data_IF_774263741996
#
_entry.id   IF_774263741996
#
_cell.length_a   1.000
_cell.length_b   1.000
_cell.length_c   1.000
_cell.angle_alpha   90.00
_cell.angle_beta   90.00
_cell.angle_gamma   90.00
#
_symmetry.space_group_name_H-M   'P 1'
#
loop_
_entity.id
_entity.type
_entity.pdbx_description
1 polymer ?
#
# COMPACT_ATOMS: atom_id res chain seq x y z
N UNK A 1 16.49 17.11 -10.10
CA UNK A 1 15.52 15.56 -9.78
C UNK A 1 16.42 14.67 -10.05
N UNK A 2 16.74 13.30 -9.86
CA UNK A 2 17.22 12.51 -10.37
C UNK A 2 16.09 11.71 -10.67
N UNK A 3 15.99 11.73 -12.14
CA UNK A 3 14.39 11.53 -13.11
C UNK A 3 14.71 10.33 -13.96
N UNK A 4 15.76 9.37 -13.88
CA UNK A 4 16.36 8.40 -14.20
C UNK A 4 15.60 7.27 -13.97
N UNK A 5 15.29 6.35 -15.07
CA UNK A 5 14.12 4.70 -14.82
C UNK A 5 14.59 4.31 -13.52
N UNK A 6 15.75 3.94 -12.82
CA UNK A 6 16.38 3.37 -12.00
C UNK A 6 16.28 3.77 -10.62
N UNK A 7 15.85 5.12 -10.53
CA UNK A 7 15.76 6.05 -9.71
C UNK A 7 14.04 6.09 -9.51
N UNK A 8 13.13 6.16 -10.41
CA UNK A 8 11.83 5.63 -10.32
C UNK A 8 11.73 4.25 -10.15
N UNK A 9 12.26 3.24 -10.19
CA UNK A 9 11.94 1.91 -10.10
C UNK A 9 12.30 2.03 -8.61
N UNK A 10 13.63 2.14 -7.74
CA UNK A 10 14.07 2.17 -6.64
C UNK A 10 12.94 2.81 -5.44
N UNK A 11 12.50 3.91 -6.17
CA UNK A 11 11.59 4.39 -5.44
C UNK A 11 10.20 3.97 -4.98
N UNK A 12 9.69 3.30 -6.66
CA UNK A 12 8.39 2.21 -6.25
C UNK A 12 8.80 0.88 -5.43
N UNK A 13 10.33 0.11 -5.09
CA UNK A 13 9.99 -0.55 -4.48
C UNK A 13 10.33 0.08 -2.88
N UNK A 14 10.72 0.46 -2.76
CA UNK A 14 11.38 1.25 -1.27
C UNK A 14 9.70 1.54 -0.94
N UNK A 15 8.59 2.51 -1.70
CA UNK A 15 7.47 2.61 -1.56
C UNK A 15 6.50 1.51 -0.92
N UNK A 16 6.69 0.49 -2.27
CA UNK A 16 6.27 -1.14 -1.89
C UNK A 16 6.06 -1.68 -0.41
N UNK A 17 7.27 -1.33 -0.52
CA UNK A 17 8.27 -2.25 0.64
C UNK A 17 7.42 -1.48 2.26
N UNK A 18 7.75 -0.39 1.92
CA UNK A 18 7.19 0.83 2.94
C UNK A 18 5.82 0.49 3.80
N UNK A 19 4.51 0.43 2.72
CA UNK A 19 3.51 -0.29 2.62
C UNK A 19 3.16 -1.31 2.70
N UNK A 20 3.97 -2.50 2.66
CA UNK A 20 3.95 -3.52 2.65
C UNK A 20 4.25 -4.37 4.72
N UNK A 21 5.17 -3.22 5.22
CA UNK A 21 5.52 -3.04 6.28
C UNK A 21 4.27 -2.56 7.05
N UNK A 22 3.71 -1.47 6.67
CA UNK A 22 2.64 -0.60 7.39
C UNK A 22 1.49 -1.27 7.51
N UNK A 23 1.15 -2.60 6.08
CA UNK A 23 0.21 -3.50 6.88
C UNK A 23 0.78 -4.81 7.99
N UNK A 24 1.37 -4.99 7.87
CA UNK A 24 2.27 -6.17 8.73
C UNK A 24 1.48 -5.21 9.86
N UNK A 25 2.10 -4.26 10.16
CA UNK A 25 1.99 -3.59 11.39
C UNK A 25 0.28 -3.50 11.84
N UNK A 26 -0.33 -3.04 11.17
CA UNK A 26 -1.81 -2.47 11.21
C UNK A 26 -2.64 -3.98 10.94
N UNK A 27 -2.59 -4.94 10.63
CA UNK A 27 -2.87 -6.51 10.37
C UNK A 27 -3.42 -7.10 11.91
N UNK A 28 -2.41 -7.11 13.10
CA UNK A 28 -2.69 -7.73 14.12
C UNK A 28 -3.85 -6.71 14.94
N UNK A 29 -4.26 -5.41 14.67
CA UNK A 29 -4.81 -4.50 15.34
C UNK A 29 -6.47 -4.50 14.21
N UNK A 30 -6.23 -5.21 13.17
CA UNK A 30 -7.48 -5.15 12.34
C UNK A 30 -8.01 -6.77 12.93
N UNK A 31 -8.51 -7.01 13.90
CA UNK A 31 -9.35 -8.36 14.01
C UNK A 31 -10.72 -8.77 13.47
N UNK A 32 -9.89 -9.97 12.56
CA UNK A 32 -11.16 -10.55 12.29
C UNK A 32 -11.56 -11.15 10.68
N UNK A 33 -11.30 -10.21 9.96
CA UNK A 33 -11.59 -9.76 8.37
C UNK A 33 -10.24 -9.21 7.20
N UNK A 34 -9.51 -10.04 6.87
CA UNK A 34 -8.34 -10.06 6.32
C UNK A 34 -7.91 -8.62 4.85
N UNK A 35 -9.75 -8.74 4.60
CA UNK A 35 -10.13 -8.09 3.35
C UNK A 35 -10.19 -6.15 4.37
N UNK A 36 -10.85 -6.21 5.62
CA UNK A 36 -11.20 -4.75 5.96
C UNK A 36 -9.74 -4.50 6.11
N UNK A 37 -8.80 -5.14 6.84
CA UNK A 37 -7.66 -4.84 7.19
C UNK A 37 -6.73 -4.29 6.13
N UNK A 38 -6.81 -5.22 4.89
CA UNK A 38 -6.23 -4.42 3.43
C UNK A 38 -6.37 -3.04 3.50
N UNK A 39 -8.02 -2.69 3.52
CA UNK A 39 -8.90 -1.28 2.71
C UNK A 39 -8.25 -0.73 3.52
N UNK A 40 -8.26 -0.86 5.33
CA UNK A 40 -8.06 0.30 6.68
C UNK A 40 -6.19 0.61 6.41
N UNK A 41 -5.71 -0.32 6.00
CA UNK A 41 -4.20 0.20 5.54
C UNK A 41 -3.99 0.86 4.49
N UNK A 42 -4.47 0.60 3.13
CA UNK A 42 -4.58 1.33 2.16
C UNK A 42 -5.16 2.52 2.48
N UNK A 43 -6.24 2.86 2.99
CA UNK A 43 -6.47 4.52 3.41
C UNK A 43 -5.91 4.94 4.05
N UNK A 44 -5.15 4.78 4.60
CA UNK A 44 -4.61 5.26 6.10
C UNK A 44 -2.81 5.47 5.43
N UNK A 45 -2.89 4.76 4.43
CA UNK A 45 -1.43 5.12 3.78
C UNK A 45 -1.62 5.87 2.91
N UNK A 46 -2.55 6.02 2.23
CA UNK A 46 -2.83 6.56 1.08
C UNK A 46 -3.11 8.38 1.59
N UNK A 47 -3.94 8.27 3.03
CA UNK A 47 -3.94 9.53 3.43
C UNK A 47 -2.85 9.95 4.39
N UNK A 48 -1.53 9.19 4.53
CA UNK A 48 -0.82 10.15 4.80
C UNK A 48 0.48 10.46 3.76
N UNK A 49 0.39 9.23 2.58
CA UNK A 49 1.21 9.58 1.35
C UNK A 49 0.82 10.98 0.83
N UNK A 50 -0.60 11.19 0.97
CA UNK A 50 -1.35 12.50 0.15
C UNK A 50 -1.12 13.71 0.84
N UNK A 51 -1.26 13.45 2.84
CA UNK A 51 -1.38 14.64 3.34
C UNK A 51 0.16 15.13 3.94
N UNK A 52 0.85 14.49 4.11
CA UNK A 52 2.42 14.22 4.44
C UNK A 52 3.54 14.45 3.43
N UNK A 53 3.80 13.26 2.89
CA UNK A 53 4.94 12.71 1.76
C UNK A 53 4.93 13.68 0.43
N UNK A 54 3.27 13.73 -0.19
CA UNK A 54 3.47 14.70 -1.42
C UNK A 54 3.85 16.10 -1.26
N UNK A 55 3.11 16.94 -0.10
CA UNK A 55 3.35 17.75 0.58
C UNK A 55 4.70 17.83 0.70
N UNK A 56 5.21 17.15 1.43
CA UNK A 56 6.45 17.54 2.32
C UNK A 56 7.63 17.01 1.11
N UNK A 57 7.54 16.93 -0.52
CA UNK A 57 8.64 17.10 -1.51
C UNK A 57 7.90 17.70 -2.07
N UNK A 58 7.04 18.70 -1.93
CA UNK A 58 6.80 20.00 -2.77
C UNK A 58 5.84 19.75 -4.02
N UNK A 59 4.91 18.57 -3.86
CA UNK A 59 4.00 18.34 -4.61
C UNK A 59 2.35 18.36 -4.21
N UNK A 60 2.37 18.98 -3.30
CA UNK A 60 1.13 19.57 -2.36
C UNK A 60 0.07 18.81 -2.26
N UNK A 61 -1.15 18.71 -1.82
CA UNK A 61 -2.17 17.96 -1.32
C UNK A 61 -1.99 16.71 -2.27
N UNK A 62 -2.02 15.69 -2.18
CA UNK A 62 -2.20 14.39 -2.96
C UNK A 62 -1.46 14.74 -4.41
N UNK A 63 -0.64 15.34 -4.44
CA UNK A 63 -0.03 15.75 -5.64
C UNK A 63 -0.71 16.68 -6.03
N UNK A 64 -1.39 17.37 -5.74
CA UNK A 64 -2.37 18.48 -6.43
C UNK A 64 -1.57 19.92 -7.52
N UNK A 65 -0.07 19.84 -7.18
CA UNK A 65 0.42 21.17 -8.01
C UNK A 65 0.74 19.99 -9.57
N UNK A 66 1.03 18.97 -9.42
CA UNK A 66 1.38 18.38 -10.89
C UNK A 66 0.18 17.40 -11.18
N UNK A 67 -0.45 16.67 -10.75
CA UNK A 67 -1.58 15.63 -10.59
C UNK A 67 -2.85 16.20 -11.17
N UNK A 68 -3.84 16.27 -12.09
CA UNK A 68 -4.98 16.75 -12.17
C UNK A 68 -5.92 15.15 -11.58
N UNK A 69 -6.85 16.31 -11.06
CA UNK A 69 -7.84 14.73 -10.94
C UNK A 69 -8.14 13.05 -10.95
N UNK A 70 -7.72 13.22 -12.65
CA UNK A 70 -7.68 11.86 -12.90
C UNK A 70 -6.08 11.04 -12.18
N UNK A 71 -5.39 11.56 -12.31
CA UNK A 71 -4.42 11.60 -11.59
C UNK A 71 -4.47 10.67 -10.00
N UNK A 72 -4.97 11.54 -9.32
CA UNK A 72 -5.10 11.49 -7.94
C UNK A 72 -5.89 10.52 -7.61
N UNK A 73 -6.78 9.85 -8.43
CA UNK A 73 -7.89 8.86 -8.43
C UNK A 73 -7.35 7.76 -8.99
N UNK A 74 -6.57 7.63 -10.17
CA UNK A 74 -5.57 6.14 -10.32
C UNK A 74 -4.81 6.40 -9.30
N UNK A 75 -3.98 7.17 -8.45
CA UNK A 75 -3.00 6.90 -7.48
C UNK A 75 -3.72 6.59 -6.51
N UNK A 76 -4.60 6.93 -5.80
CA UNK A 76 -6.03 5.95 -5.23
C UNK A 76 -6.08 4.53 -5.42
N UNK A 77 -6.34 4.36 -6.51
CA UNK A 77 -6.41 3.25 -7.22
C UNK A 77 -6.06 1.85 -7.15
N UNK A 78 -4.52 2.22 -7.74
CA UNK A 78 -3.17 1.75 -7.68
C UNK A 78 -2.51 1.50 -6.47
N UNK A 79 -3.13 2.20 -5.28
CA UNK A 79 -3.11 1.86 -3.76
C UNK A 79 -3.81 0.78 -3.34
N UNK A 80 -5.09 1.16 -3.70
CA UNK A 80 -6.23 0.02 -3.29
C UNK A 80 -5.98 -1.30 -3.88
N UNK A 81 -5.39 -1.51 -5.12
CA UNK A 81 -4.68 -2.96 -5.58
C UNK A 81 -4.08 -3.47 -5.12
N UNK A 82 -2.88 -2.69 -4.55
CA UNK A 82 -1.45 -3.25 -4.48
C UNK A 82 -2.17 -3.42 -2.80
N UNK A 83 -3.01 -3.11 -2.05
CA UNK A 83 -3.24 -3.31 -0.58
C UNK A 83 -4.34 -4.90 -0.76
N UNK A 84 -5.19 -4.78 -1.85
CA UNK A 84 -6.32 -6.12 -2.10
C UNK A 84 -5.28 -7.21 -2.65
N UNK A 85 -4.34 -7.16 -3.20
CA UNK A 85 -3.41 -7.87 -3.62
C UNK A 85 -2.36 -8.75 -2.59
N UNK A 86 -2.08 -7.86 -1.76
CA UNK A 86 -1.16 -8.20 -0.68
C UNK A 86 -1.86 -9.15 0.56
N UNK A 87 -3.54 -8.66 0.31
CA UNK A 87 -3.95 -8.82 1.51
C UNK A 87 -4.63 -10.21 1.40
N UNK A 88 -4.54 -10.92 -0.50
CA UNK A 88 -4.81 -11.79 -0.53
C UNK A 88 -4.18 -12.71 -0.97
N UNK A 89 -2.74 -12.51 -0.90
CA UNK A 89 -1.67 -13.10 -0.77
C UNK A 89 -1.24 -13.54 0.64
N UNK A 90 -1.31 -12.85 1.76
CA UNK A 90 -1.12 -13.15 3.06
C UNK A 90 -2.53 -14.08 3.79
N UNK A 91 -3.75 -14.08 2.97
CA UNK A 91 -4.82 -15.04 3.10
C UNK A 91 -4.23 -16.25 2.95
N UNK A 92 -3.77 -16.53 1.73
CA UNK A 92 -3.32 -17.47 1.04
C UNK A 92 -1.95 -18.13 1.62
N UNK A 93 -1.02 -17.41 1.86
CA UNK A 93 0.00 -17.92 2.55
C UNK A 93 -0.47 -18.76 4.08
N UNK A 94 -1.23 -18.19 5.05
CA UNK A 94 -2.08 -18.33 6.10
C UNK A 94 -2.96 -19.63 5.90
N UNK A 95 -3.38 -20.13 5.12
CA UNK A 95 -4.97 -20.92 4.33
C UNK A 95 -3.45 -22.51 4.08
N UNK A 96 -2.55 -22.10 3.71
CA UNK A 96 -1.45 -23.07 3.08
C UNK A 96 -0.87 -23.40 4.21
N UNK A 97 -0.09 -23.04 4.84
CA UNK A 97 0.76 -22.81 6.68
C UNK A 97 -0.57 -23.86 7.17
N UNK A 98 -2.08 -23.79 7.59
CA UNK A 98 -2.34 -24.31 8.06
C UNK A 98 -3.13 -25.78 7.37
N UNK A 99 -3.00 -25.86 6.14
CA UNK A 99 -2.95 -26.85 5.51
C UNK A 99 -1.92 -28.24 5.78
N UNK A 100 -0.86 -27.10 5.87
CA UNK A 100 0.28 -28.09 6.10
C UNK A 100 0.40 -28.49 7.63
N UNK A 101 -0.34 -28.14 8.40
CA UNK A 101 -0.03 -28.40 9.63
C UNK A 101 -1.05 -29.36 10.47
N UNK A 102 -1.84 -29.90 9.75
CA UNK A 102 -3.37 -31.17 9.55
C UNK A 102 -3.09 -31.83 8.68
N UNK A 103 -1.74 -31.77 8.61
CA UNK A 103 -1.23 -33.80 8.06
C UNK A 103 0.02 -34.42 8.76
N UNK A 104 -0.18 -33.58 9.55
CA UNK A 104 0.87 -34.59 10.70
C UNK A 104 -0.05 -35.07 12.05
#
# INVERSE_FOLDING_TARGET
MPSGPVFAMGFHIAVGLAMALAYGLVKPWVRRWPLTAGLWSALLVWLLNSAVVLPAIGEGFAGSRHLGLAGMAMFAAIHTVFFVLLALGDARLCATMERSSRSF
#
